data_IF_052368502999
#
_entry.id   IF_052368502999
#
_cell.length_a   1.000
_cell.length_b   1.000
_cell.length_c   1.000
_cell.angle_alpha   90.00
_cell.angle_beta   90.00
_cell.angle_gamma   90.00
#
_symmetry.space_group_name_H-M   'P 1'
#
loop_
_entity.id
_entity.type
_entity.pdbx_description
1 polymer ?
#
# COMPACT_ATOMS: atom_id res chain seq x y z
N UNK A 1 1.50 1.57 11.06
CA UNK A 1 0.79 1.16 9.46
C UNK A 1 1.21 0.66 8.99
N UNK A 2 0.47 -0.76 8.50
CA UNK A 2 0.81 -1.83 7.56
C UNK A 2 0.35 -1.76 5.98
N UNK A 3 1.14 -2.53 5.19
CA UNK A 3 0.29 -2.69 4.14
C UNK A 3 -0.64 -2.71 3.94
N UNK A 4 -1.65 -3.32 4.54
CA UNK A 4 -3.12 -3.65 4.59
C UNK A 4 -3.41 -2.20 4.76
N UNK A 5 -3.14 -0.84 5.48
CA UNK A 5 -3.40 -0.07 5.25
C UNK A 5 -3.64 1.37 4.01
N UNK A 6 -2.84 0.41 3.15
CA UNK A 6 -2.41 1.14 1.95
C UNK A 6 -3.09 1.04 0.80
N UNK A 7 -3.58 1.67 0.00
CA UNK A 7 -4.71 1.42 -1.22
C UNK A 7 -3.85 2.30 -2.44
N UNK A 8 -2.68 2.72 -2.28
CA UNK A 8 -1.54 3.42 -3.23
C UNK A 8 -0.71 2.61 -4.03
N UNK A 9 -1.03 1.23 -3.84
CA UNK A 9 -0.19 -0.06 -4.74
C UNK A 9 -1.26 0.36 -5.95
N UNK A 10 -2.65 0.19 -5.85
CA UNK A 10 -3.23 -0.14 -6.82
C UNK A 10 -3.40 1.07 -7.95
N UNK A 11 -3.76 0.38 -9.41
CA UNK A 11 -3.03 1.28 -10.60
C UNK A 11 -4.75 2.42 -10.40
N UNK A 12 -3.76 3.85 -10.90
CA UNK A 12 -4.84 4.88 -10.65
C UNK A 12 -5.38 5.42 -8.83
N UNK A 13 -4.80 4.88 -8.20
CA UNK A 13 -4.78 4.90 -6.86
C UNK A 13 -3.86 5.78 -6.13
N UNK A 14 -3.91 7.33 -6.34
CA UNK A 14 -2.83 8.22 -5.68
C UNK A 14 -3.17 8.40 -4.15
N UNK A 15 -2.46 9.18 -3.52
CA UNK A 15 -2.34 9.44 -2.14
C UNK A 15 -3.90 10.13 -1.96
N UNK A 16 -4.20 10.78 -2.59
CA UNK A 16 -5.14 11.88 -2.29
C UNK A 16 -6.36 11.16 -2.49
N UNK A 17 -6.73 10.06 -3.20
CA UNK A 17 -7.99 8.91 -3.15
C UNK A 17 -7.48 7.74 -2.04
N UNK A 18 -6.13 7.46 -1.86
CA UNK A 18 -6.32 6.61 -0.45
C UNK A 18 -6.76 7.70 0.28
N UNK A 19 -6.43 8.69 0.78
CA UNK A 19 -6.78 9.32 1.83
C UNK A 19 -8.56 9.74 2.19
N UNK A 20 -8.94 9.81 1.15
CA UNK A 20 -10.47 9.74 0.63
C UNK A 20 -11.34 8.51 1.09
N UNK A 21 -10.52 7.17 0.71
CA UNK A 21 -10.85 6.08 1.15
C UNK A 21 -10.96 6.09 2.96
N UNK A 22 -9.92 6.03 3.56
CA UNK A 22 -9.47 6.20 5.28
C UNK A 22 -10.72 7.61 5.73
N UNK A 23 -10.98 8.86 4.82
CA UNK A 23 -12.02 9.52 5.62
C UNK A 23 -13.36 8.87 5.85
N UNK A 24 -13.49 8.39 4.87
CA UNK A 24 -14.74 7.04 4.75
C UNK A 24 -14.99 5.64 5.74
N UNK A 25 -14.04 5.55 6.17
CA UNK A 25 -13.49 4.93 7.73
C UNK A 25 -12.58 3.21 6.80
N UNK A 26 -12.51 3.31 5.77
CA UNK A 26 -11.90 2.77 4.67
C UNK A 26 -10.49 2.55 5.03
N UNK A 27 -9.92 1.81 6.20
CA UNK A 27 -8.66 2.10 6.61
C UNK A 27 -7.82 1.29 6.31
N UNK A 28 -8.82 -0.12 6.24
CA UNK A 28 -7.97 -1.54 5.42
C UNK A 28 -8.75 -1.87 4.84
N UNK A 29 -7.72 -3.02 4.27
CA UNK A 29 -8.21 -3.87 2.62
C UNK A 29 -9.73 -4.36 3.15
N UNK A 30 -9.93 -4.84 4.50
CA UNK A 30 -10.91 -5.92 4.57
C UNK A 30 -12.69 -5.18 4.66
N UNK A 31 -11.76 -3.65 4.92
CA UNK A 31 -13.00 -2.95 4.79
C UNK A 31 -13.61 -2.03 3.34
N UNK A 32 -12.91 -2.60 2.38
CA UNK A 32 -13.07 -2.06 1.03
C UNK A 32 -14.17 -2.49 0.20
N UNK A 33 -14.93 -1.55 -0.07
CA UNK A 33 -16.46 -1.90 -0.96
C UNK A 33 -15.99 -1.70 -2.06
N UNK A 34 -16.60 -1.66 -3.06
CA UNK A 34 -16.80 -1.10 -4.43
C UNK A 34 -17.79 -0.49 -4.52
N UNK A 35 -18.58 0.22 -3.90
CA UNK A 35 -19.75 0.87 -3.91
C UNK A 35 -19.70 2.23 -2.86
N UNK A 36 -18.14 2.03 -2.66
CA UNK A 36 -17.80 3.39 -1.86
C UNK A 36 -17.33 5.03 -3.27
N UNK A 37 -17.91 6.02 -2.07
CA UNK A 37 -17.94 7.45 -2.87
C UNK A 37 -16.17 7.61 -4.18
N UNK A 38 -16.76 7.84 -4.52
CA UNK A 38 -16.03 8.39 -5.85
C UNK A 38 -15.01 7.65 -6.18
N UNK A 39 -15.09 6.37 -5.97
CA UNK A 39 -14.57 4.76 -6.62
C UNK A 39 -15.67 4.72 -8.04
N UNK A 40 -15.13 4.86 -9.52
CA UNK A 40 -15.82 3.46 -10.17
C UNK A 40 -15.38 2.57 -10.23
N UNK A 41 -16.37 1.64 -11.13
CA UNK A 41 -16.23 0.24 -11.13
C UNK A 41 -14.60 -0.40 -11.85
N UNK A 42 -13.93 0.42 -12.84
CA UNK A 42 -12.99 -0.08 -13.27
C UNK A 42 -11.82 0.15 -12.37
N UNK A 43 -12.04 1.03 -11.56
CA UNK A 43 -10.98 1.78 -10.66
C UNK A 43 -11.18 0.47 -8.92
N UNK A 44 -12.13 0.18 -8.86
CA UNK A 44 -12.88 -0.73 -7.90
C UNK A 44 -12.19 -1.89 -7.77
N UNK A 45 -12.44 -2.50 -9.26
CA UNK A 45 -11.96 -3.90 -9.40
C UNK A 45 -10.51 -3.89 -9.71
N UNK A 46 -9.42 -2.27 -10.09
CA UNK A 46 -8.40 -2.72 -9.85
C UNK A 46 -7.72 -2.51 -8.53
N UNK A 47 -8.51 -1.82 -7.49
CA UNK A 47 -8.27 -1.97 -5.98
C UNK A 47 -8.59 -3.69 -5.80
N UNK A 48 -9.85 -4.31 -5.75
CA UNK A 48 -9.65 -5.52 -5.71
C UNK A 48 -9.02 -6.45 -6.11
N UNK A 49 -8.01 -6.18 -7.29
CA UNK A 49 -7.38 -7.25 -7.91
C UNK A 49 -5.60 -6.88 -6.79
N UNK A 50 -5.38 -5.27 -6.37
CA UNK A 50 -4.24 -5.30 -6.16
C UNK A 50 -4.52 -5.93 -4.23
N UNK A 51 -5.91 -5.74 -3.88
CA UNK A 51 -5.60 -6.49 -2.53
C UNK A 51 -5.52 -8.08 -2.30
N UNK A 52 -6.04 -8.68 -3.83
CA UNK A 52 -6.41 -10.18 -3.52
C UNK A 52 -4.94 -10.15 -3.74
N UNK A 53 -4.41 -9.75 -4.89
CA UNK A 53 -2.67 -10.10 -4.78
C UNK A 53 -1.34 -9.41 -3.90
N UNK A 54 -2.23 -8.58 -2.91
CA UNK A 54 -1.34 -8.36 -2.17
C UNK A 54 -1.21 -9.13 -1.13
N UNK A 55 -2.94 -9.72 -0.62
CA UNK A 55 -3.23 -10.74 0.55
C UNK A 55 -1.81 -11.59 0.20
N UNK A 56 -2.08 -12.07 -1.42
CA UNK A 56 -1.04 -13.80 -1.17
C UNK A 56 0.28 -13.67 -0.98
N UNK A 57 0.65 -12.30 -1.83
CA UNK A 57 2.14 -11.31 -1.52
C UNK A 57 2.39 -11.34 0.05
N UNK A 58 2.09 -10.46 0.79
CA UNK A 58 1.66 -10.96 2.36
C UNK A 58 2.02 -12.25 3.22
N UNK A 59 1.00 -13.30 2.61
CA UNK A 59 0.88 -14.51 3.57
C UNK A 59 2.41 -14.69 3.01
N UNK A 60 2.58 -14.70 2.24
CA UNK A 60 3.95 -15.58 1.63
C UNK A 60 5.65 -14.76 2.06
N UNK A 61 4.95 -13.46 2.79
CA UNK A 61 6.53 -12.51 3.47
C UNK A 61 6.97 -11.70 2.18
N UNK A 62 6.18 -11.59 0.65
CA UNK A 62 7.19 -11.18 -0.20
C UNK A 62 7.39 -9.72 -0.67
N UNK A 63 8.07 -8.90 0.00
CA UNK A 63 8.40 -7.45 0.13
C UNK A 63 8.21 -6.70 -1.32
N UNK A 64 9.18 -7.47 -2.29
CA UNK A 64 9.46 -7.70 -3.80
C UNK A 64 7.87 -7.25 -4.22
N UNK A 65 6.81 -7.87 -4.04
CA UNK A 65 5.73 -7.23 -4.59
C UNK A 65 5.28 -5.94 -4.42
N UNK A 66 5.64 -5.55 -3.01
CA UNK A 66 5.20 -3.98 -2.35
C UNK A 66 6.01 -3.13 -3.05
N UNK A 67 7.29 -3.53 -3.34
CA UNK A 67 8.21 -2.28 -3.46
C UNK A 67 7.87 -2.09 -5.20
N UNK A 68 7.50 -2.56 -6.23
CA UNK A 68 6.80 -3.06 -7.45
C UNK A 68 5.86 -1.56 -7.39
N UNK A 69 5.02 -2.24 -6.29
CA UNK A 69 3.62 -1.67 -6.38
C UNK A 69 3.50 -0.07 -6.25
N UNK A 70 4.39 0.31 -4.95
CA UNK A 70 4.17 1.37 -3.74
C UNK A 70 5.30 2.03 -5.23
N UNK A 71 4.29 3.85 -5.09
CA UNK A 71 5.29 4.69 -5.38
C UNK A 71 6.52 4.64 -4.58
N UNK A 72 7.83 5.69 -4.82
CA UNK A 72 8.68 5.77 -4.17
C UNK A 72 8.89 6.58 -2.97
N UNK A 73 7.86 7.06 -3.05
CA UNK A 73 7.27 8.52 -1.71
C UNK A 73 6.75 7.29 -0.67
N UNK A 74 6.11 6.82 -0.97
CA UNK A 74 4.77 5.57 -0.20
C UNK A 74 5.93 4.32 0.32
N UNK A 75 6.67 4.43 -0.57
CA UNK A 75 7.90 2.63 0.47
C UNK A 75 8.34 2.71 1.79
N UNK A 76 8.20 3.82 2.26
CA UNK A 76 8.57 3.68 3.90
C UNK A 76 7.57 2.98 4.44
N UNK A 77 6.29 3.02 4.31
CA UNK A 77 5.41 2.30 4.80
C UNK A 77 5.32 0.41 5.19
N UNK A 78 6.26 0.03 3.67
CA UNK A 78 6.43 -1.22 4.09
C UNK A 78 6.77 -1.96 5.29
N UNK A 79 7.93 -0.74 6.30
CA UNK A 79 8.57 -1.08 7.03
C UNK A 79 7.89 -1.85 8.64
N UNK A 80 6.81 -0.79 8.55
CA UNK A 80 6.14 -1.65 10.21
C UNK A 80 5.72 -3.33 9.58
N UNK A 81 5.33 -3.72 8.25
CA UNK A 81 4.85 -5.07 7.78
C UNK A 81 5.96 -5.84 7.46
N UNK A 82 7.36 -5.54 7.10
CA UNK A 82 8.19 -6.56 7.25
C UNK A 82 9.61 -5.95 8.19
N UNK A 83 9.57 -5.45 9.24
CA UNK A 83 9.85 -4.73 10.49
C UNK A 83 11.56 -6.09 10.74
N UNK A 84 11.12 -7.07 10.89
CA UNK A 84 11.87 -8.55 11.25
C UNK A 84 12.88 -8.88 9.80
N UNK A 85 12.42 -8.40 8.62
CA UNK A 85 13.33 -8.31 7.52
C UNK A 85 13.89 -6.92 7.51
N UNK A 86 14.07 -6.29 8.26
CA UNK A 86 14.80 -4.53 7.57
C UNK A 86 16.33 -4.78 8.35
N UNK A 87 16.79 -4.25 7.66
CA UNK A 87 18.53 -3.67 7.89
C UNK A 87 18.44 -2.43 7.63
N UNK A 88 19.14 -1.91 9.10
CA UNK A 88 19.48 -0.07 9.27
C UNK A 88 20.80 0.02 8.74
N UNK A 89 20.96 0.63 8.01
CA UNK A 89 22.16 1.22 7.39
C UNK A 89 22.29 2.49 8.27
N UNK A 90 23.38 3.00 8.76
CA UNK A 90 23.87 4.04 8.84
C UNK A 90 24.71 4.73 7.80
N UNK A 91 25.07 5.69 7.54
CA UNK A 91 25.58 6.57 6.70
C UNK A 91 26.07 7.71 6.61
N UNK A 92 27.07 7.52 6.98
CA UNK A 92 28.10 9.17 7.41
C UNK A 92 28.08 10.05 5.91
N UNK A 93 27.59 10.83 5.80
CA UNK A 93 27.97 11.81 4.60
C UNK A 93 29.46 12.83 5.25
N UNK A 94 29.97 12.78 4.10
CA UNK A 94 30.74 13.87 4.59
C UNK A 94 30.45 15.76 4.30
N UNK A 95 29.37 16.18 3.75
CA UNK A 95 28.68 16.76 3.35
C UNK A 95 29.65 17.87 2.34
N UNK A 96 31.03 16.94 1.79
CA UNK A 96 31.70 18.11 0.61
C UNK A 96 30.88 18.39 -0.47
#
# INVERSE_FOLDING_TARGET
>A
MHVENCFVGADGVGETLERRLWRQGITRWDAFTPACDGIGETRAERIESFIDEGQRALDCGQVRYFDRQFPGGARWRLYETFREQTCFFDIETTGL
#
